data_IF_102172425491
#
_entry.id   IF_102172425491
#
_cell.length_a   1.000
_cell.length_b   1.000
_cell.length_c   1.000
_cell.angle_alpha   90.00
_cell.angle_beta   90.00
_cell.angle_gamma   90.00
#
_symmetry.space_group_name_H-M   'P 1'
#
loop_
_entity.id
_entity.type
_entity.pdbx_description
1 polymer ?
#
# COMPACT_ATOMS: atom_id res chain seq x y z
N UNK A 1 22.51 6.45 -15.00
CA UNK A 1 22.65 7.38 -13.66
C UNK A 1 22.19 6.76 -12.98
N UNK A 2 21.01 6.15 -12.76
CA UNK A 2 20.35 5.56 -11.55
C UNK A 2 20.82 4.25 -11.13
N UNK A 3 21.69 3.76 -11.83
CA UNK A 3 22.42 2.44 -11.90
C UNK A 3 23.91 2.22 -10.99
N UNK A 4 24.73 3.70 -10.84
CA UNK A 4 25.41 4.08 -10.60
C UNK A 4 25.73 4.62 -9.43
N UNK A 5 24.56 5.07 -8.41
CA UNK A 5 24.93 5.82 -7.20
C UNK A 5 23.48 5.52 -6.64
N UNK A 6 22.70 5.96 -6.60
CA UNK A 6 20.79 6.35 -6.15
C UNK A 6 20.55 4.89 -5.79
N UNK A 7 21.13 3.84 -5.77
CA UNK A 7 20.54 2.63 -4.86
C UNK A 7 20.98 2.17 -4.37
N UNK A 8 21.94 2.89 -3.70
CA UNK A 8 22.48 2.80 -2.26
C UNK A 8 21.59 4.04 -1.46
N UNK A 9 20.79 4.69 -1.54
CA UNK A 9 20.28 5.90 -0.80
C UNK A 9 18.73 4.71 -0.38
N UNK A 10 18.76 4.26 0.83
CA UNK A 10 17.50 3.26 1.20
C UNK A 10 15.51 4.29 0.65
N UNK A 11 15.81 5.51 1.48
CA UNK A 11 14.28 5.74 0.97
C UNK A 11 14.50 6.56 -0.40
N UNK A 12 15.46 6.25 -1.08
CA UNK A 12 14.86 7.37 -2.89
C UNK A 12 14.55 5.87 -3.59
N UNK A 13 15.42 4.30 -3.32
CA UNK A 13 14.73 3.12 -3.65
C UNK A 13 13.32 3.21 -3.52
N UNK A 14 12.76 3.11 -2.09
CA UNK A 14 11.38 2.83 -2.15
C UNK A 14 10.43 4.42 -2.63
N UNK A 15 11.15 5.41 -2.93
CA UNK A 15 10.35 6.43 -3.77
C UNK A 15 10.58 5.71 -4.91
N UNK A 16 11.33 5.41 -5.52
CA UNK A 16 11.20 5.26 -7.19
C UNK A 16 10.48 4.15 -7.67
N UNK A 17 10.37 2.84 -6.61
CA UNK A 17 9.38 2.09 -6.58
C UNK A 17 8.33 2.31 -6.87
N UNK A 18 7.38 3.16 -5.59
CA UNK A 18 6.54 3.89 -5.13
C UNK A 18 6.02 4.54 -6.33
N UNK A 19 7.09 5.24 -7.44
CA UNK A 19 6.70 6.05 -8.30
C UNK A 19 6.20 5.41 -9.87
N UNK A 20 6.98 4.48 -9.84
CA UNK A 20 6.38 3.42 -11.01
C UNK A 20 4.99 2.92 -10.68
N UNK A 21 4.75 2.68 -9.68
CA UNK A 21 2.87 2.15 -9.77
C UNK A 21 2.02 3.38 -9.72
N UNK A 22 2.73 4.95 -9.29
CA UNK A 22 1.92 5.70 -9.26
C UNK A 22 1.76 5.95 -11.29
N UNK A 23 3.14 6.10 -12.03
CA UNK A 23 3.01 6.46 -13.34
C UNK A 23 2.02 5.42 -13.91
N UNK A 24 1.72 3.88 -13.61
CA UNK A 24 1.19 2.89 -14.23
C UNK A 24 -0.33 3.53 -13.93
N UNK A 25 -0.87 4.02 -12.53
CA UNK A 25 -2.06 4.46 -12.24
C UNK A 25 -2.67 5.56 -13.13
N UNK A 26 -1.66 6.72 -13.09
CA UNK A 26 -1.72 7.80 -14.23
C UNK A 26 -2.11 7.49 -15.57
N UNK A 27 -1.16 6.33 -16.08
CA UNK A 27 -1.04 5.92 -17.28
C UNK A 27 -2.87 5.37 -17.62
N UNK A 28 -2.73 4.19 -16.92
CA UNK A 28 -4.42 3.81 -16.56
C UNK A 28 -5.43 4.96 -16.95
N UNK A 29 -5.93 5.68 -16.20
CA UNK A 29 -6.35 6.99 -16.21
C UNK A 29 -6.19 7.93 -18.02
N UNK A 30 -5.12 8.20 -18.17
CA UNK A 30 -5.01 8.83 -19.29
C UNK A 30 -5.32 7.85 -20.35
N UNK A 31 -5.38 6.10 -20.46
CA UNK A 31 -5.97 5.72 -21.56
C UNK A 31 -7.60 5.37 -21.41
N UNK A 32 -8.22 5.55 -20.32
CA UNK A 32 -9.71 5.09 -20.28
C UNK A 32 -10.12 6.58 -20.06
N UNK A 33 -9.67 7.75 -20.53
CA UNK A 33 -10.28 9.09 -20.15
C UNK A 33 -10.68 9.16 -19.14
N UNK A 34 -10.56 8.67 -17.55
CA UNK A 34 -10.93 8.97 -16.09
C UNK A 34 -10.40 10.10 -15.41
N UNK A 35 -11.05 11.24 -15.28
CA UNK A 35 -10.00 11.85 -14.54
C UNK A 35 -9.96 11.14 -13.45
N UNK A 36 -8.67 11.23 -12.84
CA UNK A 36 -7.79 10.47 -11.68
C UNK A 36 -8.42 12.20 -10.59
N UNK A 37 -9.16 11.65 -9.33
CA UNK A 37 -9.14 12.58 -8.07
C UNK A 37 -7.74 12.54 -7.47
N UNK A 38 -7.57 13.52 -6.98
CA UNK A 38 -6.21 13.84 -5.92
C UNK A 38 -5.85 12.57 -5.24
N UNK A 39 -6.92 12.58 -3.84
CA UNK A 39 -7.11 11.75 -3.70
C UNK A 39 -7.15 10.46 -3.56
N UNK A 40 -7.45 9.35 -4.92
CA UNK A 40 -6.94 8.36 -5.47
C UNK A 40 -5.69 8.48 -5.63
N UNK A 41 -4.85 9.44 -6.29
CA UNK A 41 -3.41 9.33 -6.41
C UNK A 41 -2.96 9.31 -5.22
N UNK A 42 -3.24 10.21 -3.99
CA UNK A 42 -2.54 9.53 -2.87
C UNK A 42 -2.71 8.33 -2.52
N UNK A 43 -3.64 8.10 -2.47
CA UNK A 43 -3.68 7.02 -1.45
C UNK A 43 -2.99 5.63 -2.21
N UNK A 44 -2.97 5.28 -4.21
CA UNK A 44 -1.74 4.43 -4.27
C UNK A 44 -0.48 4.80 -4.05
N UNK A 45 -0.42 6.12 -4.39
CA UNK A 45 1.06 6.51 -3.50
C UNK A 45 1.39 5.97 -1.77
N UNK A 46 0.33 5.96 -1.08
CA UNK A 46 0.64 5.98 0.13
C UNK A 46 0.64 4.05 -0.03
N UNK A 47 -0.26 3.35 -0.10
CA UNK A 47 -0.50 2.48 -0.24
C UNK A 47 0.38 1.72 -0.77
N UNK A 48 1.32 1.99 -2.46
CA UNK A 48 2.53 1.70 -2.77
C UNK A 48 3.51 1.71 -1.67
N UNK A 49 3.98 3.13 -0.97
CA UNK A 49 4.97 3.23 -0.19
C UNK A 49 4.95 1.93 1.14
N UNK A 50 3.92 1.80 1.41
CA UNK A 50 3.67 0.91 2.40
C UNK A 50 3.73 -0.38 2.27
N UNK A 51 3.19 -1.22 0.75
CA UNK A 51 4.19 -2.48 0.42
C UNK A 51 5.64 -2.48 0.07
N UNK A 52 5.88 -1.61 -0.41
CA UNK A 52 7.49 -1.44 -0.55
C UNK A 52 8.29 -1.10 0.93
N UNK A 53 8.28 -0.66 1.53
CA UNK A 53 8.27 -0.58 2.78
C UNK A 53 7.82 -2.05 4.23
N UNK A 54 7.11 -2.68 3.24
CA UNK A 54 6.53 -4.00 4.45
C UNK A 54 7.76 -4.66 4.03
N UNK A 55 7.79 -5.02 2.23
CA UNK A 55 8.76 -5.81 1.91
C UNK A 55 10.10 -5.74 2.40
N UNK A 56 10.48 -4.26 2.66
CA UNK A 56 11.92 -4.35 3.13
C UNK A 56 12.41 -4.79 4.70
N UNK A 57 11.23 -4.55 5.45
CA UNK A 57 10.98 -4.81 6.71
C UNK A 57 10.65 -6.61 7.11
N UNK A 58 9.74 -7.14 6.55
CA UNK A 58 10.06 -8.51 6.29
C UNK A 58 12.08 -9.14 5.60
N UNK A 59 12.26 -8.77 4.49
CA UNK A 59 13.22 -8.67 4.26
C UNK A 59 14.78 -8.74 5.26
N UNK A 60 14.50 -7.60 6.16
CA UNK A 60 15.14 -6.97 7.27
C UNK A 60 15.43 -8.29 8.23
N UNK A 61 13.70 -8.28 8.73
CA UNK A 61 13.69 -9.49 9.94
C UNK A 61 14.72 -11.17 9.28
N UNK A 62 14.06 -11.85 8.10
CA UNK A 62 14.64 -12.50 8.16
C UNK A 62 16.18 -12.83 7.99
N UNK A 63 16.95 -11.49 7.69
CA UNK A 63 18.22 -11.81 6.40
C UNK A 63 19.28 -11.19 8.07
N UNK A 64 18.35 -10.54 9.42
CA UNK A 64 19.49 -10.09 10.08
C UNK A 64 19.68 -8.64 10.05
N UNK A 65 20.04 -7.90 8.77
CA UNK A 65 21.03 -7.63 7.50
C UNK A 65 21.97 -8.14 7.29
N UNK A 66 21.98 -9.22 7.39
CA UNK A 66 23.37 -10.16 6.85
C UNK A 66 22.74 -10.98 5.63
N UNK A 67 23.85 -10.79 4.70
CA UNK A 67 24.13 -11.32 3.54
C UNK A 67 22.18 -11.02 2.54
N UNK A 68 21.89 -10.05 2.84
CA UNK A 68 20.75 -9.33 2.03
C UNK A 68 21.32 -8.66 1.54
N UNK A 69 21.12 -7.50 0.42
CA UNK A 69 21.19 -6.59 -0.58
C UNK A 69 21.93 -5.41 0.16
N UNK A 70 22.97 -4.87 -0.16
CA UNK A 70 24.15 -4.16 0.81
C UNK A 70 23.02 -2.56 1.02
N UNK A 71 21.94 -2.55 0.49
CA UNK A 71 20.99 -1.08 0.73
C UNK A 71 20.16 -1.28 2.14
N UNK A 72 19.89 -2.47 3.01
CA UNK A 72 19.46 -3.31 3.69
C UNK A 72 20.02 -2.49 5.14
N UNK A 73 21.52 -2.71 5.15
CA UNK A 73 22.23 -1.92 6.19
C UNK A 73 21.54 -1.06 6.87
N UNK A 74 21.18 -0.29 5.61
CA UNK A 74 21.07 1.30 6.01
C UNK A 74 19.19 1.54 6.09
N UNK A 75 18.59 0.59 6.62
CA UNK A 75 17.59 0.40 7.28
C UNK A 75 17.26 0.12 8.61
N UNK A 76 16.70 0.80 8.88
CA UNK A 76 16.39 0.75 10.54
C UNK A 76 14.90 -0.40 10.75
N UNK A 77 14.85 -0.98 11.17
CA UNK A 77 13.23 -1.60 11.83
C UNK A 77 12.60 -0.58 12.45
N UNK A 78 12.82 0.00 13.25
CA UNK A 78 12.61 1.27 13.65
C UNK A 78 11.59 2.57 12.55
N UNK A 79 12.77 2.92 11.56
CA UNK A 79 11.71 3.56 10.41
C UNK A 79 10.93 2.86 9.17
N UNK A 80 11.47 2.00 8.99
CA UNK A 80 10.17 0.96 8.23
C UNK A 80 8.69 0.86 8.86
N UNK A 81 8.48 0.80 9.81
CA UNK A 81 7.76 0.34 10.89
C UNK A 81 6.61 1.76 10.80
N UNK A 82 7.76 2.58 11.35
CA UNK A 82 7.06 4.06 11.31
C UNK A 82 6.35 4.18 9.78
N UNK A 83 7.33 4.18 8.99
CA UNK A 83 6.91 4.84 7.69
C UNK A 83 5.68 4.19 7.15
N UNK A 84 5.58 2.68 7.24
CA UNK A 84 4.00 1.46 7.35
C UNK A 84 3.15 2.38 7.77
N UNK A 85 3.27 2.88 9.15
CA UNK A 85 2.18 3.30 10.09
C UNK A 85 1.63 4.69 9.43
N UNK A 86 2.37 5.68 8.71
CA UNK A 86 2.55 7.11 8.67
C UNK A 86 1.76 6.36 7.23
N UNK A 87 2.28 5.43 6.43
CA UNK A 87 1.52 5.46 4.47
C UNK A 87 0.37 4.96 5.12
N UNK A 88 0.01 3.80 5.54
CA UNK A 88 -1.15 3.24 6.10
C UNK A 88 -2.10 4.42 6.69
N UNK A 89 -1.97 4.92 7.37
CA UNK A 89 -2.70 6.61 7.76
C UNK A 89 -3.61 7.12 6.91
N UNK A 90 -1.94 7.72 5.82
CA UNK A 90 -2.17 8.23 5.04
C UNK A 90 -3.13 7.70 3.80
N UNK A 91 -2.80 6.92 3.33
CA UNK A 91 -4.09 5.65 2.78
C UNK A 91 -5.30 5.77 3.32
N UNK A 92 -5.31 5.38 4.46
CA UNK A 92 -6.77 5.43 4.80
C UNK A 92 -7.81 6.44 4.92
N UNK A 93 -7.10 7.79 5.42
CA UNK A 93 -7.23 9.35 5.36
C UNK A 93 -7.65 9.32 4.37
N UNK A 94 -6.30 9.42 2.73
CA UNK A 94 -7.20 9.49 1.97
C UNK A 94 -8.20 9.02 1.21
N UNK A 95 -8.53 7.80 1.32
CA UNK A 95 -9.49 7.28 1.18
C UNK A 95 -11.11 7.29 1.51
N UNK A 96 -11.03 8.03 2.85
CA UNK A 96 -12.20 8.83 3.76
C UNK A 96 -12.36 9.86 2.92
N UNK A 97 -11.66 10.87 2.37
CA UNK A 97 -11.05 12.15 2.00
C UNK A 97 -12.21 11.47 0.53
N UNK A 98 -11.61 10.50 -0.54
CA UNK A 98 -11.80 10.43 -1.35
C UNK A 98 -13.48 10.05 -1.21
N UNK A 99 -13.55 9.23 -0.42
CA UNK A 99 -15.40 9.12 -0.12
C UNK A 99 -16.24 10.44 -0.15
N UNK A 100 -15.64 11.34 0.75
CA UNK A 100 -16.31 12.41 1.44
C UNK A 100 -16.39 13.49 -0.74
N UNK A 101 -15.64 13.29 -0.99
CA UNK A 101 -15.26 13.86 -1.93
C UNK A 101 -16.26 13.72 -3.66
N UNK A 102 -16.41 12.20 -3.01
CA UNK A 102 -17.29 11.68 -4.59
C UNK A 102 -18.88 11.79 -4.05
N UNK A 103 -20.20 12.01 -4.92
CA UNK A 103 -21.43 12.06 -5.36
C UNK A 103 -21.34 10.39 -5.16
N UNK A 104 -21.60 9.51 -3.47
CA UNK A 104 -22.01 8.39 -4.03
C UNK A 104 -23.14 8.14 -3.60
N UNK A 105 -24.12 7.46 -4.13
CA UNK A 105 -25.63 7.26 -4.19
C UNK A 105 -26.09 6.46 -2.93
N UNK A 106 -25.37 5.78 -2.04
CA UNK A 106 -25.10 5.30 -0.55
C UNK A 106 -23.81 5.38 0.20
N UNK A 107 -23.86 7.21 0.12
CA UNK A 107 -22.55 7.30 1.03
C UNK A 107 -22.11 6.78 2.36
N UNK A 108 -23.52 6.37 3.04
CA UNK A 108 -23.07 5.05 4.41
C UNK A 108 -22.02 3.85 4.37
N UNK A 109 -22.37 2.93 3.14
CA UNK A 109 -22.03 1.88 2.56
C UNK A 109 -20.21 2.44 2.20
N UNK A 110 -20.06 3.65 1.47
CA UNK A 110 -19.13 3.63 1.28
C UNK A 110 -18.40 4.18 2.57
N UNK A 111 -19.02 4.44 3.55
CA UNK A 111 -17.90 4.91 4.82
C UNK A 111 -18.15 3.24 5.33
N UNK A 112 -18.93 2.57 5.45
CA UNK A 112 -18.43 1.36 6.07
C UNK A 112 -17.33 0.49 5.59
N UNK A 113 -17.17 0.91 4.03
CA UNK A 113 -15.93 -0.04 3.39
C UNK A 113 -14.70 0.40 3.66
N UNK A 114 -14.62 1.53 4.48
CA UNK A 114 -13.24 1.88 5.29
C UNK A 114 -12.86 1.57 6.43
N UNK A 115 -13.82 0.06 6.88
CA UNK A 115 -13.16 -1.04 7.97
C UNK A 115 -12.59 -1.94 7.47
N UNK A 116 -12.95 -2.63 6.34
CA UNK A 116 -12.03 -3.79 5.70
C UNK A 116 -11.25 -3.01 5.08
N UNK A 117 -10.85 -1.77 4.21
CA UNK A 117 -9.79 -1.44 4.18
C UNK A 117 -8.83 -1.01 4.95
N UNK A 118 -9.25 -0.56 6.16
CA UNK A 118 -8.16 -0.16 7.09
C UNK A 118 -7.90 -1.42 7.84
N UNK A 119 -8.55 -2.60 8.05
CA UNK A 119 -7.86 -3.82 8.36
C UNK A 119 -7.24 -4.65 7.49
N UNK A 120 -7.28 -4.50 6.37
CA UNK A 120 -6.38 -5.40 5.70
C UNK A 120 -5.35 -4.59 5.45
N UNK A 121 -4.59 -3.86 5.86
CA UNK A 121 -2.86 -2.70 6.14
C UNK A 121 -2.95 -3.64 7.85
N UNK A 122 -4.06 -3.54 8.63
CA UNK A 122 -3.26 -4.02 9.91
C UNK A 122 -3.04 -5.28 10.07
N UNK A 123 -3.53 -6.19 9.27
CA UNK A 123 -3.10 -7.52 8.77
C UNK A 123 -2.05 -7.78 8.30
N UNK A 124 -1.73 -7.08 7.09
CA UNK A 124 -0.74 -7.14 6.56
C UNK A 124 0.64 -6.68 7.38
N UNK A 125 0.16 -5.73 8.24
CA UNK A 125 1.14 -4.72 9.36
C UNK A 125 1.78 -5.87 9.86
N UNK A 126 0.51 -7.02 10.96
CA UNK A 126 0.89 -7.86 11.52
C UNK A 126 1.29 -9.17 10.85
N UNK A 127 1.41 -9.60 9.44
CA UNK A 127 1.94 -10.50 8.92
C UNK A 127 3.57 -10.36 8.98
N UNK A 128 4.05 -9.23 8.04
CA UNK A 128 5.38 -8.65 8.29
C UNK A 128 5.97 -8.66 9.54
N UNK A 129 5.53 -8.32 10.66
CA UNK A 129 5.69 -8.54 12.13
C UNK A 129 5.94 -9.90 12.80
N UNK A 130 5.37 -10.83 11.85
CA UNK A 130 5.34 -12.50 12.00
C UNK A 130 6.34 -12.81 11.29
N UNK A 131 7.08 -12.29 10.29
CA UNK A 131 8.28 -12.69 9.74
C UNK A 131 7.69 -13.54 8.20
N UNK A 132 6.43 -12.95 7.95
CA UNK A 132 5.65 -13.88 6.57
C UNK A 132 5.43 -13.06 5.55
N UNK A 133 5.70 -11.95 5.28
CA UNK A 133 5.13 -11.14 4.44
C UNK A 133 6.30 -10.19 3.67
N UNK A 134 7.30 -10.96 3.42
CA UNK A 134 7.95 -11.07 2.12
C UNK A 134 7.99 -10.64 0.60
N UNK A 135 6.81 -12.30 0.57
CA UNK A 135 5.93 -11.78 -0.96
C UNK A 135 5.04 -11.33 -0.82
N UNK A 136 4.58 -10.32 -1.42
CA UNK A 136 3.41 -9.59 -1.19
C UNK A 136 2.12 -10.48 -1.66
N UNK A 137 3.00 -11.10 -3.30
CA UNK A 137 1.93 -11.73 -3.93
C UNK A 137 1.25 -13.20 -3.40
N UNK A 138 2.40 -13.69 -2.55
CA UNK A 138 2.34 -14.86 -2.65
C UNK A 138 1.30 -15.24 -0.64
N UNK A 139 1.57 -13.89 -0.21
CA UNK A 139 0.48 -13.37 0.85
C UNK A 139 -0.84 -13.12 0.50
N UNK A 140 -0.72 -12.24 -0.64
CA UNK A 140 -2.40 -12.02 -0.85
C UNK A 140 -3.26 -13.40 -1.86
N UNK A 141 -2.34 -13.92 -2.31
CA UNK A 141 -2.83 -15.58 -2.29
C UNK A 141 -3.27 -16.56 -1.26
N UNK A 142 -2.07 -16.31 -0.15
CA UNK A 142 -2.52 -17.57 0.51
C UNK A 142 -3.23 -17.24 1.89
N UNK A 143 -3.36 -15.83 2.06
CA UNK A 143 -3.93 -15.35 3.44
C UNK A 143 -5.70 -15.34 3.13
N UNK A 144 -6.35 -15.88 3.37
CA UNK A 144 -7.61 -16.26 3.30
C UNK A 144 -8.49 -14.95 3.89
N UNK A 145 -7.69 -14.61 5.17
CA UNK A 145 -8.75 -13.60 5.90
C UNK A 145 -8.09 -11.97 5.32
N UNK A 146 -6.97 -11.93 4.99
CA UNK A 146 -6.66 -10.71 3.87
C UNK A 146 -7.51 -10.65 2.55
N UNK A 147 -7.54 -11.92 1.86
CA UNK A 147 -8.59 -11.88 0.41
C UNK A 147 -9.85 -11.76 1.05
N UNK A 148 -10.36 -12.29 1.97
CA UNK A 148 -11.82 -12.00 2.22
C UNK A 148 -12.41 -10.39 2.55
N UNK A 149 -11.05 -9.95 3.39
CA UNK A 149 -11.21 -8.00 3.66
C UNK A 149 -11.42 -7.56 2.37
N UNK A 150 -10.51 -7.63 1.29
CA UNK A 150 -10.10 -7.57 -0.28
C UNK A 150 -11.79 -7.33 -0.91
N UNK A 151 -12.13 -8.34 -0.89
CA UNK A 151 -13.42 -8.93 -1.68
C UNK A 151 -14.28 -8.33 -0.84
N UNK A 152 -14.50 -8.20 0.74
CA UNK A 152 -15.69 -7.30 1.15
C UNK A 152 -15.54 -5.78 1.03
N UNK A 153 -14.32 -5.48 1.04
CA UNK A 153 -14.29 -3.63 0.32
C UNK A 153 -14.68 -3.62 -0.75
N UNK A 154 -14.41 -4.40 -1.90
CA UNK A 154 -14.87 -4.24 -3.24
C UNK A 154 -16.41 -4.69 -3.36
N UNK A 155 -16.87 -5.42 -2.55
CA UNK A 155 -18.26 -5.99 -2.60
C UNK A 155 -19.22 -4.38 -1.76
N UNK A 156 -18.52 -3.98 -0.81
CA UNK A 156 -19.41 -2.91 0.20
C UNK A 156 -19.28 -2.02 -1.01
N UNK A 157 -17.87 -1.41 -1.50
CA UNK A 157 -17.87 -0.31 -2.31
C UNK A 157 -18.60 -0.68 -3.36
N UNK A 158 -18.91 -1.46 -4.39
CA UNK A 158 -19.21 -1.51 -5.54
C UNK A 158 -21.20 -1.32 -4.99
N UNK A 159 -21.36 -2.35 -3.91
CA UNK A 159 -22.93 -1.99 -3.48
C UNK A 159 -23.37 0.08 -3.11
N UNK A 160 -21.93 0.12 -2.66
CA UNK A 160 -22.30 1.88 -2.12
C UNK A 160 -22.31 2.52 -3.93
N UNK A 161 -21.33 2.25 -5.32
CA UNK A 161 -21.59 3.22 -6.05
C UNK A 161 -22.91 2.77 -7.10
N UNK A 162 -22.88 1.43 -7.09
CA UNK A 162 -24.39 0.64 -7.99
C UNK A 162 -25.57 0.53 -7.30
N UNK A 163 -25.46 0.03 -6.06
CA UNK A 163 -26.87 -0.22 -5.42
C UNK A 163 -27.66 1.20 -5.14
#
# INVERSE_FOLDING_TARGET
WYSLGMKHIPYVELGAIASGFVLRALAGGAVTSTPLSVWFVVVVCAGSLFVVAGKRGAELLRTGGEGGRDVLRYYSLKGLRLLRAVTASVAVVGYALWVFAQDIANGWLALLSLLPFAAAFARYSADIEAGRGEDPEDFMLGDRVFAGLVLAWCVIYGLAVYG
#
